data_IF_719238573440
#
_entry.id   IF_719238573440
#
_cell.length_a   1.000
_cell.length_b   1.000
_cell.length_c   1.000
_cell.angle_alpha   90.00
_cell.angle_beta   90.00
_cell.angle_gamma   90.00
#
_symmetry.space_group_name_H-M   'P 1'
#
loop_
_entity.id
_entity.type
_entity.pdbx_description
1 polymer ?
#
# COMPACT_ATOMS: atom_id res chain seq x y z
N UNK A 1 -25.10 7.04 9.08
CA UNK A 1 -25.38 6.53 10.20
C UNK A 1 -24.35 4.74 10.28
N UNK A 2 -24.04 4.24 9.13
CA UNK A 2 -23.50 2.55 9.09
C UNK A 2 -22.18 3.04 9.19
N UNK A 3 -21.64 4.34 8.37
CA UNK A 3 -20.16 3.97 8.12
C UNK A 3 -19.68 3.95 9.56
N UNK A 4 -19.97 4.34 10.57
CA UNK A 4 -18.95 4.94 12.03
C UNK A 4 -19.53 3.35 12.62
N UNK A 5 -20.30 2.62 12.61
CA UNK A 5 -20.15 1.66 12.81
C UNK A 5 -19.23 0.07 12.30
N UNK A 6 -19.21 0.51 11.13
CA UNK A 6 -18.29 -0.44 10.07
C UNK A 6 -16.91 0.25 10.41
N UNK A 7 -16.67 0.84 10.89
CA UNK A 7 -15.39 1.40 11.38
C UNK A 7 -14.86 1.49 12.23
N UNK A 8 -15.52 1.81 13.00
CA UNK A 8 -15.45 0.98 14.48
C UNK A 8 -15.41 -0.48 14.99
N UNK A 9 -15.98 -0.90 14.37
CA UNK A 9 -16.01 -2.14 14.72
C UNK A 9 -14.64 -3.32 13.69
N UNK A 10 -14.18 -2.50 12.36
CA UNK A 10 -13.04 -2.70 11.38
C UNK A 10 -12.19 -2.36 12.83
N UNK A 11 -12.08 -1.07 13.14
CA UNK A 11 -10.96 -0.50 14.35
C UNK A 11 -11.15 -1.62 15.45
N UNK A 12 -11.64 -2.09 15.94
CA UNK A 12 -11.71 -2.94 16.97
C UNK A 12 -11.12 -4.40 16.84
N UNK A 13 -11.51 -5.06 15.48
CA UNK A 13 -11.25 -6.49 15.27
C UNK A 13 -9.60 -5.78 14.70
N UNK A 14 -8.98 -5.26 14.34
CA UNK A 14 -7.53 -4.57 13.72
C UNK A 14 -6.58 -5.07 15.49
N UNK A 15 -7.27 -4.31 16.39
CA UNK A 15 -7.03 -4.14 18.07
C UNK A 15 -7.38 -5.58 18.25
N UNK A 16 -7.55 -6.04 18.03
CA UNK A 16 -7.71 -7.98 18.69
C UNK A 16 -6.97 -8.46 18.18
N UNK A 17 -6.77 -8.22 16.50
CA UNK A 17 -5.35 -9.36 16.11
C UNK A 17 -4.30 -8.53 16.60
N UNK A 18 -4.03 -7.44 16.86
CA UNK A 18 -2.50 -7.09 17.47
C UNK A 18 -2.28 -7.43 18.41
N UNK A 19 -3.39 -7.37 19.31
CA UNK A 19 -3.07 -7.87 20.57
C UNK A 19 -2.90 -9.35 20.79
N UNK A 20 -3.09 -10.13 19.98
CA UNK A 20 -2.54 -11.71 20.26
C UNK A 20 -1.61 -11.57 19.03
N UNK A 21 -0.90 -11.11 18.20
CA UNK A 21 0.17 -11.11 17.85
C UNK A 21 1.61 -10.45 18.99
N UNK A 22 0.93 -9.68 19.85
CA UNK A 22 1.93 -9.10 21.02
C UNK A 22 1.77 -9.86 22.05
N UNK A 23 0.92 -10.86 22.13
CA UNK A 23 1.03 -11.92 23.36
C UNK A 23 1.67 -13.32 22.84
N UNK A 24 1.82 -13.26 21.24
CA UNK A 24 2.64 -14.34 20.55
C UNK A 24 4.07 -14.34 20.42
N UNK A 25 4.64 -13.18 20.22
CA UNK A 25 5.49 -12.27 20.38
C UNK A 25 6.26 -12.54 21.83
N UNK A 26 5.19 -11.94 22.90
CA UNK A 26 6.00 -11.88 24.46
C UNK A 26 6.12 -13.49 24.69
N UNK A 27 5.65 -14.28 23.93
CA UNK A 27 5.43 -15.78 24.18
C UNK A 27 6.75 -16.33 23.77
N UNK A 28 7.23 -16.23 22.53
CA UNK A 28 8.22 -16.47 21.69
C UNK A 28 9.51 -15.40 22.36
N UNK A 29 9.57 -14.12 23.22
CA UNK A 29 10.55 -13.30 23.89
C UNK A 29 11.03 -14.71 25.27
N UNK A 30 10.24 -14.94 26.00
CA UNK A 30 10.06 -16.50 26.90
C UNK A 30 11.07 -17.27 26.36
N UNK A 31 10.56 -17.70 25.16
CA UNK A 31 11.07 -19.05 24.89
C UNK A 31 12.52 -18.72 24.63
N UNK A 32 12.40 -17.75 23.82
CA UNK A 32 13.97 -17.49 23.82
C UNK A 32 15.26 -17.44 24.93
N UNK A 33 14.45 -16.48 25.95
CA UNK A 33 14.85 -15.85 27.23
C UNK A 33 15.43 -17.37 27.84
N UNK A 34 14.74 -17.89 27.94
CA UNK A 34 14.67 -19.91 28.54
C UNK A 34 15.89 -20.28 28.44
N UNK A 35 15.85 -20.64 26.70
CA UNK A 35 16.70 -21.31 26.12
C UNK A 35 18.29 -20.55 26.14
N UNK A 36 18.31 -19.32 25.89
CA UNK A 36 19.65 -19.07 26.89
C UNK A 36 19.70 -19.04 27.79
N UNK A 37 19.11 -18.93 28.68
CA UNK A 37 19.32 -19.68 30.04
C UNK A 37 19.79 -20.81 30.02
N UNK A 38 19.01 -21.87 29.75
CA UNK A 38 19.28 -23.20 29.76
C UNK A 38 20.87 -23.44 28.74
N UNK A 39 21.04 -23.00 28.04
CA UNK A 39 22.43 -22.43 26.84
C UNK A 39 23.58 -22.48 27.72
N UNK A 40 23.61 -21.27 28.52
CA UNK A 40 24.51 -20.98 29.77
C UNK A 40 24.58 -21.42 30.63
N UNK A 41 23.62 -22.24 31.07
CA UNK A 41 23.51 -23.47 32.49
C UNK A 41 24.26 -24.41 31.88
N UNK A 42 24.32 -25.11 30.50
CA UNK A 42 24.58 -26.42 29.91
C UNK A 42 26.40 -26.36 29.46
N UNK A 43 27.33 -25.03 30.56
CA UNK A 43 28.61 -24.87 29.55
C UNK A 43 29.16 -25.93 30.15
N UNK A 44 29.05 -26.84 29.76
CA UNK A 44 29.75 -28.18 30.63
C UNK A 44 31.04 -28.56 29.53
N UNK A 45 31.98 -28.23 29.95
CA UNK A 45 33.54 -28.92 29.57
C UNK A 45 33.73 -28.90 27.41
N UNK A 46 34.17 -27.38 27.10
CA UNK A 46 34.19 -27.12 26.04
C UNK A 46 35.95 -27.38 25.80
N UNK A 47 36.18 -28.75 25.43
CA UNK A 47 37.44 -28.77 25.25
C UNK A 47 38.10 -29.25 23.93
N UNK A 48 37.22 -29.11 22.79
CA UNK A 48 37.41 -29.17 21.77
C UNK A 48 37.01 -27.78 21.18
N UNK A 49 38.10 -27.34 19.86
CA UNK A 49 37.57 -26.40 19.31
C UNK A 49 36.73 -25.98 18.46
N UNK A 50 36.33 -27.05 17.72
CA UNK A 50 34.70 -27.16 17.16
C UNK A 50 33.86 -26.94 18.01
N UNK A 51 33.91 -27.68 19.17
CA UNK A 51 32.60 -27.41 20.60
C UNK A 51 32.60 -25.77 20.73
N UNK A 52 33.96 -25.31 21.26
CA UNK A 52 33.99 -23.66 21.19
C UNK A 52 33.08 -22.76 20.12
N UNK A 53 33.94 -23.26 19.03
CA UNK A 53 32.72 -22.17 18.09
C UNK A 53 31.38 -22.50 17.78
N UNK A 54 30.85 -23.61 18.02
CA UNK A 54 29.49 -24.11 17.96
C UNK A 54 28.63 -23.56 19.28
N UNK A 55 29.29 -23.50 20.29
CA UNK A 55 28.73 -22.45 21.46
C UNK A 55 28.37 -21.37 21.13
N UNK A 56 29.64 -20.88 20.91
CA UNK A 56 29.93 -19.31 20.82
C UNK A 56 28.56 -19.23 19.46
N UNK A 57 28.75 -19.32 18.81
CA UNK A 57 27.72 -19.10 17.37
C UNK A 57 26.73 -19.57 17.52
N UNK A 58 26.24 -20.45 18.39
CA UNK A 58 24.52 -20.70 18.80
C UNK A 58 23.88 -19.79 19.85
N UNK A 59 24.81 -19.52 20.80
CA UNK A 59 24.67 -18.52 21.80
C UNK A 59 24.55 -16.82 20.93
N UNK A 60 25.23 -16.34 20.28
CA UNK A 60 25.36 -15.03 19.34
C UNK A 60 24.18 -15.22 18.62
N UNK A 61 23.53 -15.88 17.86
CA UNK A 61 22.70 -16.41 16.69
C UNK A 61 21.85 -16.15 17.61
N UNK A 62 21.23 -16.73 18.64
CA UNK A 62 19.97 -17.09 19.51
C UNK A 62 20.24 -15.39 19.83
N UNK A 63 20.84 -14.97 20.43
CA UNK A 63 20.97 -13.23 21.11
C UNK A 63 20.51 -12.03 19.59
N UNK A 64 20.84 -12.52 18.24
CA UNK A 64 20.35 -12.23 17.35
C UNK A 64 19.10 -12.36 17.09
N UNK A 65 18.46 -13.53 17.38
CA UNK A 65 17.04 -13.91 17.06
C UNK A 65 16.38 -13.13 17.90
N UNK A 66 16.57 -12.86 19.79
CA UNK A 66 16.01 -12.17 20.80
C UNK A 66 15.83 -10.56 19.87
N UNK A 67 16.61 -10.26 19.63
CA UNK A 67 16.61 -8.59 19.47
C UNK A 67 16.11 -8.52 17.96
N UNK A 68 16.04 -9.56 17.12
CA UNK A 68 15.34 -9.18 16.73
C UNK A 68 13.17 -9.41 16.62
N UNK A 69 13.20 -10.39 17.59
CA UNK A 69 11.86 -10.23 17.69
C UNK A 69 11.19 -9.23 18.77
N UNK A 70 12.62 -8.61 19.86
CA UNK A 70 11.73 -7.27 20.53
C UNK A 70 11.84 -6.24 19.59
N UNK A 71 13.16 -5.75 18.27
CA UNK A 71 12.75 -4.90 17.29
C UNK A 71 11.11 -4.85 16.47
N UNK A 72 10.81 -6.28 16.22
CA UNK A 72 8.96 -6.52 15.70
C UNK A 72 8.31 -6.40 16.52
N UNK A 73 8.01 -6.31 18.24
CA UNK A 73 7.79 -5.96 18.97
C UNK A 73 7.78 -4.23 19.40
N UNK A 74 8.84 -4.04 19.67
CA UNK A 74 9.04 -2.21 19.21
C UNK A 74 8.04 -1.56 18.02
N UNK A 75 8.35 -2.09 17.17
CA UNK A 75 6.52 -1.18 15.50
C UNK A 75 5.84 -1.79 16.03
N UNK A 76 5.25 -2.57 16.88
CA UNK A 76 4.29 -2.94 17.00
C UNK A 76 3.41 -1.96 18.22
N UNK A 77 4.61 -1.61 19.26
CA UNK A 77 4.60 -1.19 20.23
C UNK A 77 4.35 0.72 19.99
N UNK A 78 5.34 0.91 18.72
CA UNK A 78 5.38 2.28 18.45
C UNK A 78 3.63 2.91 17.61
N UNK A 79 2.88 2.26 17.25
CA UNK A 79 1.82 2.09 16.24
C UNK A 79 0.22 2.29 17.65
N UNK A 80 0.19 1.85 18.27
CA UNK A 80 -0.78 1.36 19.29
C UNK A 80 -0.10 2.42 20.14
N UNK A 81 -1.37 3.05 21.17
CA UNK A 81 -1.33 3.65 22.90
C UNK A 81 -1.31 2.22 23.76
N UNK A 82 -0.45 1.90 23.66
CA UNK A 82 -0.44 0.30 24.76
C UNK A 82 -0.29 -0.08 26.33
N UNK A 83 -0.92 -0.56 27.10
CA UNK A 83 -1.26 -0.57 28.22
C UNK A 83 0.11 -0.76 28.82
N UNK A 84 0.23 -0.50 30.01
CA UNK A 84 1.51 -0.40 30.72
C UNK A 84 2.19 -1.32 31.24
N UNK A 85 1.53 -2.23 31.45
CA UNK A 85 1.96 -3.72 32.01
C UNK A 85 2.66 -4.10 30.69
N UNK A 86 2.39 -4.02 29.50
CA UNK A 86 3.25 -4.58 27.83
C UNK A 86 4.52 -3.92 28.26
N UNK A 87 4.76 -2.67 28.47
CA UNK A 87 5.60 -1.89 28.44
C UNK A 87 6.91 -1.96 29.12
N UNK A 88 6.33 -2.27 30.80
CA UNK A 88 7.13 -2.95 31.60
C UNK A 88 7.76 -4.19 31.31
N UNK A 89 6.63 -5.56 30.49
CA UNK A 89 7.61 -6.96 29.98
C UNK A 89 8.61 -6.55 28.58
N UNK A 90 8.69 -5.47 28.36
CA UNK A 90 9.52 -4.68 27.14
C UNK A 90 10.79 -4.71 27.56
N UNK A 91 10.49 -4.00 28.75
CA UNK A 91 11.85 -2.77 28.84
C UNK A 91 12.57 -4.22 29.92
N UNK A 92 11.75 -5.19 30.54
CA UNK A 92 12.55 -6.55 31.07
C UNK A 92 13.21 -6.85 30.52
N UNK A 93 12.38 -7.60 28.94
CA UNK A 93 13.20 -8.25 27.81
C UNK A 93 14.65 -7.40 26.86
N UNK A 94 14.40 -6.04 26.98
CA UNK A 94 15.62 -5.98 27.18
C UNK A 94 16.65 -5.82 27.40
N UNK A 95 16.63 -5.34 28.84
CA UNK A 95 17.47 -5.59 30.18
C UNK A 95 18.09 -6.84 29.67
N UNK A 96 17.36 -7.74 29.39
CA UNK A 96 17.95 -9.10 29.77
C UNK A 96 18.68 -9.50 28.50
N UNK A 97 18.56 -9.27 27.44
CA UNK A 97 18.88 -9.07 25.84
C UNK A 97 20.88 -8.26 26.39
N UNK A 98 20.64 -7.61 27.26
CA UNK A 98 21.95 -6.57 27.14
C UNK A 98 22.93 -7.30 28.12
N UNK A 99 22.35 -8.16 29.26
CA UNK A 99 23.14 -9.03 29.97
C UNK A 99 23.53 -9.80 29.38
N UNK A 100 22.70 -10.85 28.34
CA UNK A 100 23.28 -12.03 27.48
C UNK A 100 24.38 -11.61 26.58
N UNK A 101 24.27 -9.95 26.09
CA UNK A 101 25.28 -9.71 25.44
C UNK A 101 26.63 -9.48 26.30
N UNK A 102 26.71 -9.12 27.36
CA UNK A 102 27.53 -8.80 28.60
C UNK A 102 27.84 -10.32 28.91
N UNK A 103 27.40 -10.82 29.37
CA UNK A 103 27.67 -12.16 29.74
C UNK A 103 28.36 -13.16 28.55
N UNK A 104 28.34 -12.89 27.15
CA UNK A 104 28.72 -13.82 26.11
C UNK A 104 29.99 -13.09 26.14
N UNK A 105 30.17 -11.72 26.43
CA UNK A 105 31.57 -10.87 26.05
C UNK A 105 32.47 -11.39 27.14
N UNK A 106 31.48 -11.55 28.20
CA UNK A 106 32.49 -12.08 29.69
C UNK A 106 32.84 -13.31 29.71
N UNK A 107 32.01 -14.60 29.21
CA UNK A 107 32.45 -15.81 28.69
C UNK A 107 33.93 -16.07 28.04
N UNK A 108 33.39 -15.14 26.68
CA UNK A 108 34.58 -15.12 25.70
C UNK A 108 36.04 -14.37 26.25
N UNK A 109 35.88 -13.38 27.33
CA UNK A 109 37.33 -13.05 27.69
C UNK A 109 38.00 -13.76 28.46
N UNK A 110 37.22 -14.44 29.25
CA UNK A 110 37.47 -16.04 30.03
C UNK A 110 38.39 -17.13 29.50
N UNK A 111 37.23 -17.57 28.03
CA UNK A 111 38.36 -18.63 27.57
C UNK A 111 39.07 -18.67 26.00
N UNK A 112 39.38 -17.02 25.53
CA UNK A 112 39.51 -16.74 24.52
C UNK A 112 41.50 -17.19 24.81
N UNK A 113 41.92 -17.60 26.06
CA UNK A 113 43.24 -17.76 25.73
C UNK A 113 43.41 -19.40 25.71
N UNK A 114 42.04 -20.05 26.36
CA UNK A 114 42.19 -21.49 25.93
C UNK A 114 41.66 -22.24 24.52
N UNK A 115 40.79 -21.12 24.11
CA UNK A 115 40.59 -20.47 22.51
C UNK A 115 41.96 -21.10 21.84
N UNK A 116 43.24 -19.64 21.53
CA UNK A 116 44.08 -20.07 21.19
C UNK A 116 44.83 -21.08 21.64
N UNK A 117 45.42 -21.62 22.69
CA UNK A 117 45.91 -22.88 22.95
C UNK A 117 45.47 -23.81 22.33
N UNK A 118 44.31 -24.20 22.18
CA UNK A 118 43.40 -25.25 21.00
C UNK A 118 44.20 -24.91 19.49
N UNK A 119 43.30 -23.66 19.11
CA UNK A 119 43.76 -23.11 18.00
C UNK A 119 45.24 -23.62 17.43
N UNK A 120 46.42 -22.73 18.49
CA UNK A 120 47.69 -23.45 18.17
C UNK A 120 48.02 -24.82 18.22
N UNK A 121 47.60 -25.51 18.96
CA UNK A 121 47.70 -27.34 18.56
C UNK A 121 46.92 -27.48 17.85
N UNK A 122 46.19 -27.44 16.69
CA UNK A 122 45.90 -27.90 15.45
C UNK A 122 46.52 -27.08 14.29
N UNK A 123 47.04 -26.85 14.44
CA UNK A 123 47.74 -25.42 13.61
C UNK A 123 49.16 -26.51 13.76
N UNK A 124 50.13 -26.54 14.68
CA UNK A 124 51.23 -27.21 15.29
C UNK A 124 50.81 -28.77 14.04
N UNK A 125 49.69 -29.42 14.97
CA UNK A 125 49.26 -30.99 13.98
C UNK A 125 49.29 -31.05 12.86
N UNK A 126 48.53 -29.63 12.20
CA UNK A 126 48.76 -29.95 10.79
C UNK A 126 50.01 -29.48 10.68
N UNK A 127 50.75 -28.61 10.75
CA UNK A 127 52.14 -28.45 10.18
C UNK A 127 52.78 -29.85 10.13
N UNK A 128 52.91 -30.13 11.45
CA UNK A 128 54.15 -31.72 11.17
C UNK A 128 53.04 -32.88 10.10
N UNK A 129 51.69 -32.56 9.81
CA UNK A 129 51.34 -33.44 8.84
C UNK A 129 51.57 -33.43 7.65
N UNK A 130 51.75 -32.27 7.35
CA UNK A 130 51.92 -31.46 5.83
C UNK A 130 53.41 -31.66 6.09
N UNK A 131 54.52 -31.49 7.05
CA UNK A 131 55.96 -31.75 6.89
C UNK A 131 56.56 -33.45 6.13
N UNK A 132 55.37 -34.21 6.63
CA UNK A 132 55.89 -35.74 6.62
C UNK A 132 54.73 -36.15 5.14
N UNK A 133 54.10 -34.92 4.45
CA UNK A 133 53.71 -35.43 3.01
C UNK A 133 54.95 -34.64 2.12
N UNK A 134 55.35 -33.82 2.55
CA UNK A 134 56.57 -33.06 1.53
C UNK A 134 58.19 -33.50 1.43
N UNK A 135 58.31 -34.49 2.58
CA UNK A 135 59.57 -35.28 2.16
C UNK A 135 59.73 -36.24 1.36
N UNK A 136 58.43 -36.61 0.71
CA UNK A 136 58.60 -37.36 -0.42
C UNK A 136 58.34 -37.59 -1.69
N UNK A 137 58.66 -36.27 -2.38
CA UNK A 137 58.41 -35.71 -3.55
C UNK A 137 59.17 -35.16 -4.77
N UNK A 138 60.04 -34.60 -3.83
CA UNK A 138 60.81 -33.20 -4.47
C UNK A 138 61.81 -33.71 -4.88
N UNK A 139 62.64 -33.38 -6.50
CA UNK A 139 63.70 -33.04 -6.92
C UNK A 139 63.29 -33.25 -8.45
N UNK A 140 62.45 -33.36 -9.30
CA UNK A 140 62.31 -33.55 -10.75
C UNK A 140 61.13 -32.53 -11.42
N UNK A 141 60.13 -31.96 -10.32
CA UNK A 141 58.90 -31.58 -10.54
C UNK A 141 58.33 -30.49 -11.04
N UNK A 142 59.55 -29.01 -10.64
CA UNK A 142 59.82 -28.22 -9.51
C UNK A 142 59.17 -26.82 -10.96
N UNK A 143 59.88 -26.78 -12.49
CA UNK A 143 59.64 -26.11 -13.23
C UNK A 143 58.21 -26.38 -13.73
N UNK A 144 57.38 -27.50 -13.91
CA UNK A 144 56.02 -27.70 -14.15
C UNK A 144 55.11 -27.11 -13.11
N UNK A 145 55.71 -27.44 -12.19
CA UNK A 145 54.68 -27.20 -10.70
C UNK A 145 54.49 -25.72 -10.50
N UNK A 146 55.39 -25.12 -10.73
CA UNK A 146 55.55 -23.99 -10.92
C UNK A 146 54.54 -23.00 -11.37
N UNK A 147 54.33 -23.67 -13.27
CA UNK A 147 53.53 -22.78 -14.06
C UNK A 147 52.40 -23.69 -13.00
N UNK A 148 52.32 -24.52 -12.94
CA UNK A 148 50.49 -24.96 -12.27
C UNK A 148 50.08 -23.96 -10.90
N UNK A 149 50.95 -23.67 -10.36
CA UNK A 149 51.10 -23.00 -9.01
C UNK A 149 50.74 -21.54 -9.07
N UNK A 150 51.36 -21.37 -10.36
CA UNK A 150 51.15 -19.61 -10.85
C UNK A 150 49.67 -19.38 -11.67
N UNK A 151 49.23 -20.54 -12.02
CA UNK A 151 48.01 -20.98 -12.66
C UNK A 151 46.77 -20.76 -11.54
N UNK A 152 47.33 -21.88 -11.06
CA UNK A 152 46.25 -22.06 -9.77
C UNK A 152 45.59 -20.75 -9.09
N UNK A 153 46.93 -20.16 -8.76
CA UNK A 153 47.36 -18.53 -8.07
C UNK A 153 46.91 -17.51 -8.55
N UNK A 154 46.58 -17.79 -9.83
CA UNK A 154 46.04 -16.83 -10.98
C UNK A 154 44.74 -16.79 -10.90
N UNK A 155 44.01 -18.31 -10.94
CA UNK A 155 42.55 -18.51 -10.70
C UNK A 155 41.89 -18.10 -9.46
N UNK A 156 42.56 -18.50 -8.57
CA UNK A 156 42.31 -17.96 -6.83
C UNK A 156 42.41 -16.41 -6.99
N UNK A 157 43.39 -15.58 -7.46
CA UNK A 157 42.95 -14.20 -7.65
C UNK A 157 41.99 -13.94 -8.50
N UNK A 158 41.49 -14.18 -9.53
CA UNK A 158 40.51 -14.10 -10.29
C UNK A 158 39.04 -14.22 -9.31
N UNK A 159 39.01 -15.65 -8.88
CA UNK A 159 37.96 -15.91 -8.44
C UNK A 159 37.58 -14.89 -6.98
N UNK A 160 38.77 -14.03 -6.59
CA UNK A 160 38.48 -13.18 -5.31
C UNK A 160 38.37 -12.16 -6.26
N UNK A 161 38.37 -11.55 -6.84
CA UNK A 161 38.15 -10.24 -7.95
C UNK A 161 36.92 -10.83 -8.26
N UNK A 162 36.19 -11.57 -8.84
CA UNK A 162 35.22 -12.24 -9.09
C UNK A 162 33.90 -11.95 -7.86
N UNK A 163 34.52 -12.58 -6.66
CA UNK A 163 33.84 -12.39 -5.41
C UNK A 163 33.31 -10.80 -4.94
N UNK A 164 34.28 -10.14 -4.99
CA UNK A 164 34.59 -8.83 -4.64
C UNK A 164 33.63 -7.90 -6.10
N UNK A 165 33.21 -8.25 -6.48
CA UNK A 165 32.75 -7.71 -7.91
C UNK A 165 31.01 -8.16 -8.01
N UNK A 166 30.74 -9.26 -7.73
CA UNK A 166 29.61 -9.87 -7.07
C UNK A 166 28.90 -8.96 -5.60
N UNK A 167 30.09 -9.24 -5.00
CA UNK A 167 29.81 -8.03 -3.54
C UNK A 167 29.20 -6.82 -4.19
N UNK A 168 29.59 -6.03 -4.55
CA UNK A 168 29.68 -4.59 -5.14
C UNK A 168 28.21 -4.63 -5.65
N UNK A 169 28.26 -5.51 -6.63
CA UNK A 169 26.73 -5.25 -7.77
C UNK A 169 25.88 -6.07 -6.89
N UNK A 170 26.07 -6.55 -5.64
CA UNK A 170 24.87 -6.70 -4.51
C UNK A 170 24.39 -5.81 -3.97
N UNK A 171 25.31 -4.78 -3.04
CA UNK A 171 25.27 -3.51 -2.55
C UNK A 171 25.02 -2.52 -3.67
N UNK A 172 25.41 -2.54 -5.01
CA UNK A 172 24.46 -1.55 -5.65
C UNK A 172 23.08 -1.90 -5.85
N UNK A 173 22.57 -3.57 -6.27
CA UNK A 173 21.59 -3.94 -6.51
C UNK A 173 20.74 -3.34 -5.25
N UNK A 174 21.31 -3.55 -3.72
CA UNK A 174 20.52 -2.98 -2.25
C UNK A 174 20.00 -1.88 -2.46
N UNK A 175 20.76 -0.66 -3.15
CA UNK A 175 21.21 0.63 -2.64
C UNK A 175 19.95 0.79 -4.02
N UNK A 176 20.11 0.11 -5.40
CA UNK A 176 18.74 0.09 -6.00
C UNK A 176 17.22 -0.07 -5.56
N UNK A 177 17.06 -1.14 -4.71
CA UNK A 177 15.87 -1.45 -4.34
C UNK A 177 15.53 -0.43 -3.11
N UNK A 178 16.71 0.36 -2.35
CA UNK A 178 16.42 1.21 -1.55
C UNK A 178 16.08 2.70 -1.96
N UNK A 179 16.87 3.11 -3.42
CA UNK A 179 16.06 4.47 -3.69
C UNK A 179 14.50 3.76 -4.84
N UNK A 180 14.81 2.74 -4.73
CA UNK A 180 13.08 2.72 -5.74
C UNK A 180 11.78 2.77 -4.31
N UNK A 181 12.58 2.42 -2.94
CA UNK A 181 11.54 2.42 -2.08
C UNK A 181 11.45 4.04 -1.55
N UNK A 182 12.76 4.62 -2.01
CA UNK A 182 12.25 6.11 -1.46
C UNK A 182 11.45 6.78 -2.43
N UNK A 183 11.71 6.31 -4.02
CA UNK A 183 10.84 7.04 -5.04
C UNK A 183 9.55 6.56 -4.64
N UNK A 184 8.93 5.85 -4.58
CA UNK A 184 7.74 5.18 -4.42
C UNK A 184 7.02 6.03 -2.97
N UNK A 185 7.37 5.89 -2.30
CA UNK A 185 7.46 7.23 -0.96
C UNK A 185 6.87 8.33 -1.20
N UNK A 186 8.26 8.94 -2.18
CA UNK A 186 8.10 10.48 -2.59
C UNK A 186 6.73 10.87 -3.30
N UNK A 187 6.25 9.45 -4.55
CA UNK A 187 5.19 9.17 -4.81
C UNK A 187 4.04 9.62 -4.23
N UNK A 188 3.86 8.86 -3.39
CA UNK A 188 2.46 8.41 -2.58
C UNK A 188 2.56 10.04 -1.57
N UNK A 189 3.90 10.38 -1.34
CA UNK A 189 3.64 11.86 -0.32
C UNK A 189 3.20 12.81 -1.28
N UNK A 190 3.90 12.91 -3.22
CA UNK A 190 3.52 13.97 -4.42
C UNK A 190 1.92 13.73 -4.17
N UNK A 191 1.26 12.67 -4.31
CA UNK A 191 -0.12 12.25 -4.90
C UNK A 191 -0.89 12.81 -3.37
N UNK A 192 -0.67 12.23 -2.19
CA UNK A 192 -1.25 13.49 -0.97
C UNK A 192 -1.17 14.48 -1.14
N UNK A 193 -0.22 15.40 -1.07
CA UNK A 193 -0.06 16.83 -1.28
C UNK A 193 -0.64 17.09 -2.32
N UNK A 194 -0.54 16.62 -4.02
CA UNK A 194 -1.73 16.98 -5.01
C UNK A 194 -3.21 17.05 -4.55
N UNK A 195 -3.54 15.55 -3.26
CA UNK A 195 -5.18 15.50 -3.52
C UNK A 195 -5.61 16.66 -2.18
N UNK A 196 -4.24 17.09 -1.47
CA UNK A 196 -4.96 18.08 -0.59
C UNK A 196 -4.57 19.34 -1.26
N UNK A 197 -4.22 19.76 -2.12
CA UNK A 197 -4.23 20.90 -2.56
C UNK A 197 -5.60 21.33 -3.91
N UNK A 198 -5.44 19.87 -3.83
CA UNK A 198 -6.77 20.23 -4.82
C UNK A 198 -8.29 19.89 -4.70
N UNK A 199 -8.53 19.40 -3.16
CA UNK A 199 -9.38 19.82 -1.47
C UNK A 199 -9.24 21.30 -1.67
N UNK A 200 -8.28 21.78 -1.24
CA UNK A 200 -8.39 23.09 -0.81
C UNK A 200 -8.81 23.96 -1.97
N UNK A 201 -8.48 23.61 -3.28
CA UNK A 201 -8.36 24.41 -4.40
C UNK A 201 -10.04 24.39 -4.56
N UNK A 202 -10.93 23.09 -4.51
CA UNK A 202 -12.38 23.16 -4.23
C UNK A 202 -12.92 23.62 -3.10
N UNK A 203 -12.46 23.86 -1.94
CA UNK A 203 -12.91 24.49 -1.82
C UNK A 203 -13.07 25.97 -2.08
N UNK A 204 -12.25 26.56 -2.05
CA UNK A 204 -11.58 27.89 -2.40
C UNK A 204 -12.67 28.41 -3.52
N UNK A 205 -12.87 27.82 -4.13
CA UNK A 205 -14.13 27.57 -5.49
C UNK A 205 -15.23 27.75 -5.09
N UNK A 206 -15.61 26.60 -4.18
CA UNK A 206 -17.41 26.79 -3.47
C UNK A 206 -17.17 28.26 -2.69
N UNK A 207 -16.22 28.56 -1.79
CA UNK A 207 -16.15 29.91 -1.12
C UNK A 207 -16.55 30.88 -1.94
N UNK A 208 -16.01 31.31 -3.64
CA UNK A 208 -16.10 32.13 -3.90
C UNK A 208 -17.46 31.89 -4.99
N UNK A 209 -18.12 30.59 -5.21
CA UNK A 209 -19.43 30.50 -5.59
C UNK A 209 -20.21 31.37 -4.49
N UNK A 210 -20.22 31.04 -3.32
CA UNK A 210 -20.95 32.03 -2.13
C UNK A 210 -20.72 33.41 -2.37
N UNK A 211 -19.54 33.57 -2.76
CA UNK A 211 -19.13 35.52 -2.60
C UNK A 211 -20.15 35.46 -4.25
N UNK A 212 -20.02 35.07 -5.20
CA UNK A 212 -20.54 35.29 -6.17
C UNK A 212 -22.61 35.33 -5.92
N UNK A 213 -22.87 34.13 -5.44
CA UNK A 213 -24.41 34.14 -4.99
C UNK A 213 -24.72 35.27 -4.14
N UNK A 214 -24.44 35.92 -3.14
CA UNK A 214 -24.48 37.09 -2.37
C UNK A 214 -24.93 37.60 -2.86
N UNK A 215 -23.60 38.42 -4.09
CA UNK A 215 -23.41 39.44 -4.95
C UNK A 215 -25.12 39.29 -6.13
N UNK A 216 -25.43 38.34 -6.30
CA UNK A 216 -26.66 38.34 -7.34
C UNK A 216 -27.92 38.12 -6.41
N UNK A 217 -27.35 37.98 -5.47
CA UNK A 217 -29.18 38.06 -4.34
C UNK A 217 -29.20 39.68 -4.22
N UNK A 218 -27.50 40.55 -4.09
CA UNK A 218 -27.98 41.60 -3.20
C UNK A 218 -28.23 42.61 -4.94
N UNK A 219 -27.98 42.12 -6.10
CA UNK A 219 -28.19 42.62 -7.07
C UNK A 219 -29.57 42.41 -7.46
N UNK A 220 -29.94 40.93 -7.36
CA UNK A 220 -31.34 41.07 -7.26
C UNK A 220 -32.40 41.73 -6.05
N UNK A 221 -32.10 42.13 -5.06
CA UNK A 221 -32.95 42.63 -4.13
C UNK A 221 -33.09 44.39 -4.70
N UNK A 222 -31.64 45.07 -5.15
CA UNK A 222 -31.41 46.17 -5.82
C UNK A 222 -32.25 46.24 -7.33
N UNK A 223 -31.94 45.22 -7.73
CA UNK A 223 -33.07 45.07 -9.51
C UNK A 223 -34.68 45.54 -8.69
N UNK A 224 -34.85 44.78 -7.96
CA UNK A 224 -36.43 44.35 -7.33
C UNK A 224 -36.72 45.81 -6.78
N UNK A 225 -35.83 46.29 -5.89
CA UNK A 225 -36.49 47.79 -5.85
C UNK A 225 -36.25 48.51 -6.62
N UNK A 226 -35.80 48.64 -7.80
CA UNK A 226 -35.82 49.84 -8.60
C UNK A 226 -37.39 49.53 -9.35
N UNK A 227 -37.18 47.97 -9.81
CA UNK A 227 -38.44 48.11 -10.51
C UNK A 227 -40.38 48.06 -9.55
N UNK A 228 -39.71 48.19 -8.57
CA UNK A 228 -41.01 48.35 -7.72
C UNK A 228 -41.31 50.08 -7.90
N UNK A 229 -40.26 50.36 -7.49
CA UNK A 229 -40.14 51.91 -7.47
C UNK A 229 -40.52 52.79 -8.91
N UNK A 230 -40.01 52.10 -10.41
CA UNK A 230 -40.64 52.43 -11.23
C UNK A 230 -41.74 52.20 -11.88
N UNK A 231 -42.76 51.12 -10.75
CA UNK A 231 -44.24 50.53 -11.07
C UNK A 231 -44.01 49.82 -12.67
N UNK A 232 -42.69 49.22 -12.52
CA UNK A 232 -42.89 48.16 -13.90
C UNK A 232 -43.07 46.58 -13.21
N UNK A 233 -43.68 46.49 -12.09
CA UNK A 233 -44.45 45.30 -11.64
C UNK A 233 -45.64 45.55 -12.27
N UNK A 234 -46.58 46.39 -12.35
CA UNK A 234 -47.89 46.57 -13.14
C UNK A 234 -47.67 46.29 -14.74
N UNK A 235 -46.28 46.47 -15.23
CA UNK A 235 -46.29 46.58 -16.57
C UNK A 235 -46.06 45.14 -16.58
N UNK A 236 -44.59 44.57 -15.55
CA UNK A 236 -44.60 42.94 -16.04
C UNK A 236 -46.17 41.79 -15.97
N UNK A 237 -46.76 42.34 -14.66
CA UNK A 237 -47.62 41.67 -14.70
C UNK A 237 -48.88 42.09 -16.17
N UNK A 238 -48.90 42.76 -16.44
CA UNK A 238 -49.55 42.84 -17.69
C UNK A 238 -49.05 41.81 -19.12
N UNK A 239 -47.80 42.04 -19.02
CA UNK A 239 -46.92 41.17 -20.00
C UNK A 239 -47.12 39.63 -20.39
N UNK A 240 -47.17 39.44 -18.88
CA UNK A 240 -47.55 37.63 -18.17
C UNK A 240 -48.83 37.63 -18.57
N UNK A 241 -49.66 38.58 -18.33
CA UNK A 241 -50.98 38.22 -18.39
C UNK A 241 -51.28 38.42 -20.09
N UNK A 242 -50.94 39.01 -21.11
CA UNK A 242 -50.88 39.65 -22.45
C UNK A 242 -50.14 38.00 -23.03
N UNK A 243 -48.86 37.04 -22.37
CA UNK A 243 -48.41 36.19 -23.10
C UNK A 243 -49.27 34.88 -22.84
N UNK A 244 -49.90 34.88 -21.64
CA UNK A 244 -51.06 33.63 -21.16
C UNK A 244 -51.81 33.84 -22.17
N UNK A 245 -52.60 35.30 -22.53
CA UNK A 245 -53.93 35.44 -23.51
C UNK A 245 -53.03 35.37 -24.70
N UNK A 246 -51.79 34.78 -25.04
CA UNK A 246 -51.84 34.81 -26.71
C UNK A 246 -51.10 33.13 -26.80
N UNK A 247 -50.65 32.45 -25.88
CA UNK A 247 -50.63 31.59 -25.73
C UNK A 247 -52.20 30.41 -25.84
N UNK A 248 -52.99 31.19 -25.17
CA UNK A 248 -54.31 30.67 -24.78
C UNK A 248 -55.32 30.82 -26.08
N UNK A 249 -54.63 32.15 -27.15
CA UNK A 249 -55.11 32.45 -28.12
C UNK A 249 -54.85 31.37 -29.14
N UNK A 250 -53.48 31.51 -29.41
CA UNK A 250 -53.03 30.22 -30.04
C UNK A 250 -53.38 28.67 -29.72
N UNK A 251 -53.29 28.40 -28.75
CA UNK A 251 -54.32 27.04 -28.06
C UNK A 251 -55.66 26.86 -28.51
N UNK A 252 -56.39 28.31 -28.82
CA UNK A 252 -57.43 28.19 -29.23
C UNK A 252 -57.95 28.41 -30.95
N UNK A 253 -57.20 28.82 -31.62
CA UNK A 253 -57.06 29.03 -32.75
C UNK A 253 -56.76 27.45 -33.49
N UNK A 254 -55.53 26.67 -32.65
CA UNK A 254 -54.76 25.63 -33.25
C UNK A 254 -55.73 24.62 -33.04
N UNK A 255 -56.96 24.71 -31.65
CA UNK A 255 -57.76 23.36 -31.63
C UNK A 255 -59.35 23.63 -32.36
N UNK A 256 -59.47 25.07 -32.93
CA UNK A 256 -60.74 25.23 -33.68
C UNK A 256 -59.84 24.79 -35.30
N UNK A 257 -58.80 24.96 -35.75
CA UNK A 257 -57.69 24.52 -37.16
C UNK A 257 -57.98 22.76 -37.31
N UNK A 258 -57.89 22.16 -35.59
CA UNK A 258 -57.93 20.86 -35.71
C UNK A 258 -59.46 19.81 -35.90
N UNK A 259 -60.37 20.58 -35.17
CA UNK A 259 -61.65 20.17 -35.47
C UNK A 259 -62.07 20.77 -36.62
N UNK A 260 -61.85 22.03 -37.64
CA UNK A 260 -61.98 22.39 -39.06
C UNK A 260 -61.33 20.93 -40.21
N UNK A 261 -60.23 20.40 -39.35
CA UNK A 261 -59.41 19.40 -40.42
C UNK A 261 -60.26 18.14 -40.09
N UNK A 262 -60.42 17.78 -38.97
CA UNK A 262 -60.93 16.84 -38.47
C UNK A 262 -62.77 16.49 -39.53
N UNK A 263 -63.09 17.84 -39.19
CA UNK A 263 -64.56 17.72 -39.67
C UNK A 263 -64.43 17.89 -41.58
N UNK A 264 -63.51 18.49 -42.24
CA UNK A 264 -63.06 17.73 -43.98
C UNK A 264 -62.70 16.62 -44.19
N UNK A 265 -61.65 16.09 -43.09
CA UNK A 265 -61.25 14.61 -43.26
C UNK A 265 -62.64 13.50 -43.31
N UNK A 266 -63.40 14.19 -41.92
CA UNK A 266 -64.72 12.95 -41.74
C UNK A 266 -65.93 13.28 -42.75
N UNK A 267 -65.83 14.26 -43.67
CA UNK A 267 -66.45 14.80 -44.83
C UNK A 267 -66.28 14.06 -46.05
N UNK A 268 -65.05 13.93 -46.45
CA UNK A 268 -63.94 13.37 -47.54
C UNK A 268 -64.41 11.65 -47.11
N UNK A 269 -64.63 11.50 -45.99
CA UNK A 269 -64.25 10.14 -45.87
C UNK A 269 -66.16 9.47 -46.31
N UNK A 270 -66.67 10.42 -45.91
CA UNK A 270 -68.31 10.04 -45.62
C UNK A 270 -68.98 10.45 -47.50
N UNK A 271 -68.10 11.20 -48.15
CA UNK A 271 -68.29 11.14 -49.79
C UNK A 271 -67.28 9.98 -50.82
N UNK A 272 -65.95 9.20 -49.93
CA UNK A 272 -65.93 8.19 -50.42
C UNK A 272 -66.38 7.52 -49.90
N UNK A 273 -67.27 6.82 -49.35
CA UNK A 273 -68.07 6.05 -48.88
C UNK A 273 -69.36 6.14 -50.20
N UNK A 274 -69.69 7.11 -50.13
CA UNK A 274 -70.97 7.23 -51.24
C UNK A 274 -70.89 7.03 -52.36
N UNK A 275 -69.79 7.44 -53.00
CA UNK A 275 -69.12 7.11 -54.17
C UNK A 275 -68.85 5.54 -54.63
N UNK A 276 -68.34 5.09 -53.50
CA UNK A 276 -68.06 3.40 -53.84
C UNK A 276 -69.52 2.69 -53.95
N UNK A 277 -70.79 3.33 -52.83
CA UNK A 277 -72.04 2.72 -52.39
C UNK A 277 -72.68 2.72 -54.02
N UNK A 278 -73.00 3.74 -54.90
CA UNK A 278 -73.29 4.21 -56.24
C UNK A 278 -72.78 3.60 -57.57
N UNK A 279 -71.19 3.45 -57.34
CA UNK A 279 -70.32 2.29 -58.19
C UNK A 279 -70.90 1.05 -58.30
N UNK A 280 -71.38 0.53 -56.56
CA UNK A 280 -71.68 -0.96 -56.90
C UNK A 280 -73.23 -1.26 -56.86
N UNK A 281 -74.07 0.10 -56.48
CA UNK A 281 -75.09 -0.67 -57.17
C UNK A 281 -75.77 -0.49 -58.71
N UNK A 282 -74.90 0.76 -59.62
CA UNK A 282 -74.88 0.83 -61.17
C UNK A 282 -74.83 -0.28 -62.12
N UNK A 283 -73.89 -1.33 -61.48
CA UNK A 283 -73.36 -2.11 -61.86
C UNK A 283 -74.35 -3.90 -61.83
N UNK A 284 -75.37 -3.60 -60.92
CA UNK A 284 -76.24 -4.78 -60.54
C UNK A 284 -77.22 -4.89 -61.57
N UNK A 285 -77.59 -3.85 -61.77
CA UNK A 285 -79.19 -3.72 -62.85
C UNK A 285 -79.34 -3.44 -64.24
N UNK A 286 -77.98 -3.64 -65.01
CA UNK A 286 -78.13 -3.93 -66.14
C UNK A 286 -78.05 -5.54 -66.84
N UNK A 287 -78.72 -6.25 -66.20
CA UNK A 287 -79.69 -7.55 -66.86
C UNK A 287 -81.20 -7.84 -65.97
N UNK A 288 -81.80 -7.25 -66.92
CA UNK A 288 -83.36 -7.93 -66.83
C UNK A 288 -84.08 -6.97 -67.63
N UNK A 289 -84.18 -7.59 -68.63
CA UNK A 289 -85.04 -6.98 -69.99
C UNK A 289 -84.85 -5.77 -70.96
#
# INVERSE_FOLDING_TARGET
>A
MNENIVSNFVKKNKNVDNFNKINTLINQMKLVDDNLKNLFLSEEGLNDHDSFLLFRSKVSRRIIDYSNTISQFNKIICLENIEKNVKEEYEYHLKNIENYKKKLSLWWNTWEKDYHRLCMKLFLKKKISNNYIENNEEKNKDMYNINLKDTRKMMIDEVNRMKNVKSELLDSSQKLKKQDEIFNSFEMKLKSSAQLIFSLKKKAENDTRYVWYSFFFFLSVCIYIILRRLGFIRAIIAIIKFIISILFYIGGTSFKLYTFIKKITSKNQIESEDLLINIGNDSITTNEL
#
